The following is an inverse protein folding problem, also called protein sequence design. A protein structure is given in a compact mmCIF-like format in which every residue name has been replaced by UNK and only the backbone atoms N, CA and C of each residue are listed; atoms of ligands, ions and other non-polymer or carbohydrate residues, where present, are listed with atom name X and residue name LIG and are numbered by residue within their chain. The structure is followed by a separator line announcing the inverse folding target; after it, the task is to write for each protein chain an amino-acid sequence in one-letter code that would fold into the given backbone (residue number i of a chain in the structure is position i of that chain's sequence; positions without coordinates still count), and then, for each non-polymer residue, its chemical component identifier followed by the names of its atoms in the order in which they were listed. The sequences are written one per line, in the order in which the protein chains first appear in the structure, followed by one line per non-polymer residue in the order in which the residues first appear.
data_IF_937012600065
#
_entry.id   IF_937012600065
#
_cell.length_a   1.000
_cell.length_b   1.000
_cell.length_c   1.000
_cell.angle_alpha   90.00
_cell.angle_beta   90.00
_cell.angle_gamma   90.00
#
_symmetry.space_group_name_H-M   'P 1'
#
loop_
_entity.id
_entity.type
_entity.pdbx_description
1 polymer ?
#
# COMPACT_ATOMS: atom_id res chain seq x y z
N UNK A 1 -0.83 -20.56 40.47
CA UNK A 1 -0.88 -19.35 41.29
C UNK A 1 0.62 -18.68 40.09
N UNK A 2 1.57 -19.92 39.78
CA UNK A 2 2.99 -19.26 39.47
C UNK A 2 2.58 -18.83 37.71
N UNK A 3 1.97 -20.24 37.33
CA UNK A 3 1.57 -19.67 35.58
C UNK A 3 0.70 -19.00 35.88
N UNK A 4 -0.35 -18.68 35.92
CA UNK A 4 -1.60 -17.52 36.05
C UNK A 4 -0.78 -15.83 36.47
N UNK A 5 0.26 -16.19 37.05
CA UNK A 5 1.14 -14.78 36.78
C UNK A 5 1.78 -14.59 36.08
N UNK A 6 2.61 -15.45 35.41
CA UNK A 6 3.63 -15.22 34.31
C UNK A 6 2.69 -14.92 32.97
N UNK A 7 1.64 -15.67 32.86
CA UNK A 7 0.53 -15.17 31.97
C UNK A 7 0.01 -13.81 31.72
N UNK A 8 -0.41 -12.69 32.80
CA UNK A 8 -0.42 -11.43 33.09
C UNK A 8 0.90 -10.66 33.08
N UNK A 9 2.13 -11.42 33.02
CA UNK A 9 3.34 -10.93 32.32
C UNK A 9 3.44 -10.61 31.25
N UNK A 10 3.42 -11.94 30.49
CA UNK A 10 3.66 -11.79 29.06
C UNK A 10 2.77 -10.77 27.96
N UNK A 11 1.06 -11.18 27.98
CA UNK A 11 0.28 -9.85 27.28
C UNK A 11 0.65 -10.72 26.05
N UNK A 12 0.50 -9.51 25.32
CA UNK A 12 0.43 -10.12 23.85
C UNK A 12 1.29 -10.70 23.15
N UNK A 13 3.17 -10.51 23.73
CA UNK A 13 3.74 -11.56 23.80
C UNK A 13 3.61 -13.39 23.15
N UNK A 14 2.26 -13.76 24.65
CA UNK A 14 2.10 -14.97 24.33
C UNK A 14 1.87 -15.06 22.65
N UNK A 15 0.78 -14.20 22.10
CA UNK A 15 0.30 -14.48 20.93
C UNK A 15 1.71 -14.33 19.50
N UNK A 16 2.55 -13.81 20.16
CA UNK A 16 3.78 -14.04 19.38
C UNK A 16 4.22 -15.32 18.97
N UNK A 17 4.50 -15.87 20.41
CA UNK A 17 5.11 -17.16 21.11
C UNK A 17 4.62 -18.02 20.50
N UNK A 18 2.97 -18.34 20.32
CA UNK A 18 2.16 -19.18 19.39
C UNK A 18 2.67 -18.88 18.19
N UNK A 19 2.51 -18.25 17.45
CA UNK A 19 2.78 -18.13 16.26
C UNK A 19 4.20 -18.44 16.00
N UNK A 20 5.37 -18.54 16.70
CA UNK A 20 6.30 -18.87 16.27
C UNK A 20 6.64 -20.06 16.70
N UNK A 21 5.70 -20.56 17.49
CA UNK A 21 5.55 -22.26 17.67
C UNK A 21 4.89 -22.82 17.27
N UNK A 22 4.27 -22.33 16.01
CA UNK A 22 3.08 -22.90 15.21
C UNK A 22 4.18 -23.47 14.14
N UNK A 23 5.25 -23.28 13.96
CA UNK A 23 6.20 -22.82 12.83
C UNK A 23 5.88 -23.27 11.23
N UNK A 24 4.32 -22.09 11.44
CA UNK A 24 2.96 -22.44 10.03
C UNK A 24 4.36 -21.10 9.37
N UNK A 25 4.24 -21.11 7.53
CA UNK A 25 4.28 -19.91 6.83
C UNK A 25 3.38 -18.55 7.66
N UNK A 26 4.46 -17.48 7.54
CA UNK A 26 3.96 -16.59 7.59
C UNK A 26 3.54 -15.70 6.66
N UNK A 27 2.26 -15.54 5.73
CA UNK A 27 1.98 -14.60 4.51
C UNK A 27 2.11 -13.24 4.84
N UNK A 28 2.41 -12.62 3.84
CA UNK A 28 2.91 -11.06 4.57
C UNK A 28 2.39 -10.03 3.21
N UNK A 29 2.22 -8.86 3.61
CA UNK A 29 2.28 -8.06 2.10
C UNK A 29 3.36 -6.83 2.25
N UNK A 30 4.32 -6.34 2.05
CA UNK A 30 5.04 -5.62 2.05
C UNK A 30 5.50 -5.18 3.57
N UNK A 31 6.05 -5.82 3.73
CA UNK A 31 5.90 -6.53 5.59
C UNK A 31 7.42 -5.89 6.80
N UNK A 32 8.43 -5.19 5.90
CA UNK A 32 9.06 -4.76 6.48
C UNK A 32 8.88 -4.28 8.39
N UNK A 33 7.86 -2.98 7.82
CA UNK A 33 7.54 -2.07 8.81
C UNK A 33 7.09 -2.85 9.29
N UNK A 34 6.15 -4.10 9.60
CA UNK A 34 5.70 -4.45 10.55
C UNK A 34 6.35 -5.69 11.28
N UNK A 35 7.70 -6.04 10.53
CA UNK A 35 8.16 -7.34 11.09
C UNK A 35 9.17 -6.69 12.48
N UNK A 36 9.74 -5.10 11.41
CA UNK A 36 10.94 -4.67 12.52
C UNK A 36 9.95 -4.37 13.66
N UNK A 37 8.39 -3.28 13.71
CA UNK A 37 7.72 -3.49 15.23
C UNK A 37 7.52 -4.39 16.02
N UNK A 38 7.15 -5.85 15.16
CA UNK A 38 7.06 -7.02 16.32
C UNK A 38 8.58 -7.55 16.78
N UNK A 39 9.70 -7.08 15.77
CA UNK A 39 11.02 -7.25 16.49
C UNK A 39 11.09 -6.84 17.22
N UNK A 40 11.43 -5.02 17.44
CA UNK A 40 11.46 -4.13 18.53
C UNK A 40 10.76 -4.38 19.79
N UNK A 41 9.44 -4.90 19.68
CA UNK A 41 8.11 -4.62 20.95
C UNK A 41 8.20 -5.85 21.17
N UNK A 42 8.58 -6.85 20.58
CA UNK A 42 7.91 -8.70 21.36
C UNK A 42 8.96 -9.44 21.18
N UNK A 43 10.24 -9.16 20.33
CA UNK A 43 11.30 -9.88 20.53
C UNK A 43 12.72 -10.20 21.08
N UNK A 44 13.37 -8.34 20.50
CA UNK A 44 14.59 -8.04 20.67
C UNK A 44 14.87 -6.69 20.52
N UNK A 45 15.68 -5.46 20.97
CA UNK A 45 16.32 -4.48 20.34
C UNK A 45 16.20 -4.86 18.81
N UNK A 46 16.00 -3.87 18.14
CA UNK A 46 16.41 -3.76 16.47
C UNK A 46 18.17 -4.34 16.49
N UNK A 47 18.65 -4.98 15.70
CA UNK A 47 20.01 -5.00 15.34
C UNK A 47 20.78 -3.71 15.02
N UNK A 48 22.00 -3.78 14.64
CA UNK A 48 22.23 -2.65 13.74
C UNK A 48 22.90 -2.71 12.43
N UNK A 49 22.65 -4.34 11.59
CA UNK A 49 22.60 -4.25 10.63
C UNK A 49 21.23 -4.95 10.19
N UNK A 50 20.31 -4.79 8.43
CA UNK A 50 19.94 -5.54 8.33
C UNK A 50 19.89 -7.22 8.36
N UNK A 51 20.80 -7.45 7.90
CA UNK A 51 21.44 -9.00 7.92
C UNK A 51 21.42 -10.02 9.76
N UNK A 52 22.19 -8.72 10.75
CA UNK A 52 21.75 -9.57 11.83
C UNK A 52 20.00 -9.35 12.70
N UNK A 53 19.12 -8.33 12.02
CA UNK A 53 17.37 -8.77 11.58
C UNK A 53 17.28 -9.51 11.24
N UNK A 54 17.67 -10.19 9.99
CA UNK A 54 17.42 -11.07 8.93
C UNK A 54 17.40 -12.44 9.72
N UNK A 55 18.49 -12.25 10.11
CA UNK A 55 18.52 -13.65 10.44
C UNK A 55 18.35 -13.88 12.56
N UNK A 56 18.01 -12.90 12.97
CA UNK A 56 17.27 -12.78 14.28
C UNK A 56 16.54 -12.99 14.31
N UNK A 57 15.26 -12.57 13.44
CA UNK A 57 13.73 -12.63 12.58
C UNK A 57 13.28 -14.25 12.19
N UNK A 58 14.52 -14.99 11.57
CA UNK A 58 14.55 -15.87 10.63
C UNK A 58 14.85 -16.97 12.00
N UNK A 59 15.48 -16.65 12.88
CA UNK A 59 15.51 -17.91 13.53
C UNK A 59 14.10 -17.98 14.65
N UNK A 60 13.54 -16.79 14.62
CA UNK A 60 11.81 -17.28 15.16
C UNK A 60 10.69 -17.20 14.67
N UNK A 61 10.69 -16.73 13.42
CA UNK A 61 10.03 -17.15 12.22
C UNK A 61 10.59 -17.50 10.60
N UNK A 62 10.71 -19.20 10.89
CA UNK A 62 11.65 -19.75 9.93
C UNK A 62 11.01 -19.97 8.41
N UNK A 63 9.73 -19.19 8.29
CA UNK A 63 9.03 -19.45 6.64
C UNK A 63 8.24 -18.17 6.75
N UNK A 64 8.89 -17.01 6.13
CA UNK A 64 7.93 -15.70 5.83
C UNK A 64 7.58 -15.82 4.70
N UNK A 65 7.08 -15.86 3.91
CA UNK A 65 6.09 -15.43 2.73
C UNK A 65 5.78 -13.82 2.14
N UNK A 66 6.61 -13.09 1.58
CA UNK A 66 6.16 -11.63 1.40
C UNK A 66 5.66 -11.94 -0.07
N UNK A 67 3.93 -11.54 -0.54
CA UNK A 67 2.97 -11.73 -1.62
C UNK A 67 3.62 -10.58 -2.83
N UNK A 68 4.12 -9.81 -2.01
CA UNK A 68 4.68 -8.50 -3.06
C UNK A 68 5.84 -8.91 -3.96
N UNK A 69 6.55 -9.76 -2.87
CA UNK A 69 7.84 -10.34 -3.76
C UNK A 69 7.71 -11.48 -4.16
N UNK A 70 6.52 -12.39 -4.11
CA UNK A 70 5.70 -13.15 -5.35
C UNK A 70 5.97 -13.22 -6.53
N UNK A 71 5.09 -11.78 -6.57
CA UNK A 71 4.26 -11.47 -7.65
C UNK A 71 5.22 -10.81 -8.60
N UNK A 72 6.62 -10.67 -8.01
CA UNK A 72 7.95 -10.18 -9.12
C UNK A 72 8.15 -11.24 -10.07
N UNK A 73 7.65 -12.37 -9.74
CA UNK A 73 7.68 -13.70 -11.33
C UNK A 73 6.57 -13.41 -12.01
N UNK A 74 5.41 -12.83 -11.47
CA UNK A 74 4.56 -12.36 -12.69
C UNK A 74 4.57 -10.76 -13.60
N UNK A 75 5.64 -10.32 -13.45
CA UNK A 75 6.16 -9.10 -14.09
C UNK A 75 6.79 -8.31 -13.59
N UNK A 76 7.72 -6.87 -13.83
CA UNK A 76 8.31 -5.90 -13.39
C UNK A 76 7.74 -5.07 -12.87
N UNK A 77 6.51 -5.28 -12.75
CA UNK A 77 5.31 -3.74 -12.21
C UNK A 77 6.13 -3.14 -10.64
N UNK A 78 6.13 -1.63 -11.52
CA UNK A 78 6.77 -0.90 -10.22
C UNK A 78 6.28 -0.35 -8.97
N UNK A 79 5.02 -0.41 -8.64
CA UNK A 79 3.75 -0.07 -7.91
C UNK A 79 3.06 -1.09 -7.13
N UNK A 80 3.75 -2.48 -6.30
CA UNK A 80 2.87 -3.41 -5.80
C UNK A 80 2.91 -3.03 -4.80
N UNK A 81 3.08 -1.85 -4.23
CA UNK A 81 3.13 -1.68 -2.71
C UNK A 81 1.53 -1.55 -1.90
N UNK A 82 0.41 -1.63 -2.24
CA UNK A 82 -0.71 -1.48 -1.97
C UNK A 82 -1.21 -2.73 -2.36
N UNK A 83 -1.81 -3.56 -1.42
CA UNK A 83 -2.50 -5.01 -1.23
C UNK A 83 -3.78 -4.89 -2.97
N UNK A 84 -4.44 -3.75 -2.48
CA UNK A 84 -5.61 -3.45 -3.92
C UNK A 84 -5.13 -3.85 -4.93
N UNK A 85 -4.51 -2.58 -5.48
CA UNK A 85 -3.48 -2.68 -7.04
C UNK A 85 -2.43 -3.90 -6.77
N UNK A 86 -2.08 -4.51 -6.46
CA UNK A 86 -1.67 -5.98 -6.30
C UNK A 86 -2.68 -6.88 -6.80
N UNK A 87 -4.13 -7.24 -6.21
CA UNK A 87 -4.93 -7.63 -6.23
C UNK A 87 -5.46 -7.96 -7.72
N UNK A 88 -5.93 -5.95 -8.07
CA UNK A 88 -6.46 -5.99 -9.23
C UNK A 88 -5.57 -6.44 -10.14
N UNK A 89 -4.15 -5.97 -10.33
CA UNK A 89 -2.83 -6.42 -11.04
C UNK A 89 -3.34 -8.24 -11.38
N UNK A 90 -3.43 -8.72 -10.93
CA UNK A 90 -3.39 -10.30 -10.61
C UNK A 90 -4.78 -10.77 -11.18
N UNK A 91 -5.74 -9.77 -11.04
CA UNK A 91 -7.29 -10.69 -11.16
C UNK A 91 -7.73 -10.45 -12.67
N UNK A 92 -6.85 -9.05 -13.67
CA UNK A 92 -6.61 -8.17 -14.59
C UNK A 92 -6.24 -9.41 -15.94
N UNK A 93 -5.23 -10.28 -15.31
CA UNK A 93 -4.10 -10.63 -16.14
C UNK A 93 -4.62 -12.53 -15.96
N UNK A 94 -4.96 -12.90 -15.03
CA UNK A 94 -4.91 -14.37 -14.48
C UNK A 94 -6.64 -14.43 -14.29
N UNK A 95 -7.22 -15.45 -14.39
CA UNK A 95 -8.00 -16.24 -14.26
C UNK A 95 -8.02 -17.13 -12.75
N UNK A 96 -8.18 -17.11 -11.64
CA UNK A 96 -8.26 -17.63 -10.60
C UNK A 96 -9.48 -17.77 -9.69
N UNK A 97 -10.51 -18.74 -9.96
CA UNK A 97 -11.70 -18.73 -9.17
C UNK A 97 -11.16 -19.23 -7.60
N UNK A 98 -11.28 -17.84 -6.36
CA UNK A 98 -10.44 -18.23 -5.20
C UNK A 98 -11.58 -17.26 -4.23
N UNK A 99 -11.97 -17.90 -3.98
CA UNK A 99 -13.74 -17.09 -2.88
C UNK A 99 -12.80 -17.49 -0.92
N UNK A 100 -12.93 -16.27 -0.94
CA UNK A 100 -12.35 -16.62 0.83
C UNK A 100 -13.85 -16.12 1.32
N UNK A 101 -14.63 -16.99 2.03
CA UNK A 101 -15.58 -16.66 3.26
C UNK A 101 -14.75 -16.23 4.53
N UNK A 102 -15.87 -15.35 4.63
CA UNK A 102 -14.99 -14.38 5.96
C UNK A 102 -16.37 -14.39 7.10
N UNK A 103 -16.13 -15.61 8.03
CA UNK A 103 -17.27 -15.55 9.36
C UNK A 103 -17.11 -13.94 9.61
N UNK A 104 -18.41 -14.05 9.91
CA UNK A 104 -19.77 -12.80 10.55
C UNK A 104 -18.42 -12.03 11.72
N UNK A 105 -18.41 -10.85 11.85
CA UNK A 105 -17.59 -9.63 12.58
C UNK A 105 -18.68 -9.44 13.66
N UNK A 106 -18.15 -9.26 15.34
CA UNK A 106 -18.50 -8.83 16.03
C UNK A 106 -18.54 -7.36 16.34
N UNK A 107 -19.90 -6.91 16.78
CA UNK A 107 -19.80 -5.24 16.73
C UNK A 107 -19.30 -4.82 17.99
N UNK A 108 -18.30 -3.79 17.60
CA UNK A 108 -17.98 -2.92 18.90
C UNK A 108 -17.04 -1.24 18.43
N UNK A 109 -17.59 -0.36 18.75
CA UNK A 109 -17.03 1.01 18.08
C UNK A 109 -15.91 1.06 18.07
N UNK A 110 -14.77 0.63 18.29
CA UNK A 110 -13.20 0.78 18.13
C UNK A 110 -12.78 0.30 16.64
N UNK A 111 -13.99 0.05 15.91
CA UNK A 111 -13.55 -0.67 14.84
C UNK A 111 -13.12 0.07 13.92
N UNK A 112 -12.92 1.05 13.12
CA UNK A 112 -12.43 1.63 11.84
C UNK A 112 -11.55 1.04 11.51
N UNK A 113 -10.31 0.87 12.50
CA UNK A 113 -8.23 0.46 12.41
C UNK A 113 -8.18 -1.13 11.99
N UNK A 114 -9.48 -1.33 12.90
CA UNK A 114 -8.87 -2.73 13.65
C UNK A 114 -9.87 -3.37 12.17
N UNK A 115 -10.90 -2.80 11.53
CA UNK A 115 -11.86 -3.59 10.67
C UNK A 115 -10.51 -3.43 8.88
N UNK A 116 -10.30 -1.75 8.77
CA UNK A 116 -8.91 -2.28 7.82
C UNK A 116 -8.10 -2.74 7.64
N UNK A 117 -7.56 -2.79 8.65
CA UNK A 117 -6.36 -4.06 9.36
C UNK A 117 -6.69 -5.43 8.85
N UNK A 118 -8.02 -5.89 9.67
CA UNK A 118 -8.64 -7.12 8.94
C UNK A 118 -8.63 -7.60 7.88
N UNK A 119 -9.48 -6.05 7.21
CA UNK A 119 -9.46 -6.43 5.81
C UNK A 119 -8.22 -6.70 4.72
N UNK A 120 -6.96 -6.09 5.08
CA UNK A 120 -5.84 -6.51 4.59
C UNK A 120 -5.55 -7.47 4.42
N UNK A 121 -5.44 -8.50 6.01
CA UNK A 121 -5.24 -9.55 6.29
C UNK A 121 -5.81 -10.34 5.13
N UNK A 122 -6.99 -10.54 5.42
CA UNK A 122 -8.04 -11.03 4.90
C UNK A 122 -7.68 -10.88 3.00
N UNK A 123 -7.37 -9.67 2.40
CA UNK A 123 -6.75 -9.20 1.26
C UNK A 123 -5.50 -10.20 0.75
N UNK A 124 -5.03 -10.11 1.68
CA UNK A 124 -3.29 -10.71 1.48
C UNK A 124 -4.15 -12.17 1.43
N UNK A 125 -4.28 -12.96 2.34
CA UNK A 125 -4.83 -14.24 2.10
C UNK A 125 -5.35 -14.76 0.89
N UNK A 126 -6.23 -13.92 0.32
CA UNK A 126 -7.07 -14.15 -0.93
C UNK A 126 -5.97 -14.06 -2.12
N UNK A 127 -4.95 -12.95 -2.58
CA UNK A 127 -3.91 -12.89 -2.89
C UNK A 127 -3.18 -13.68 -3.13
N UNK A 128 -2.84 -14.95 -1.95
CA UNK A 128 -1.76 -15.73 -1.97
C UNK A 128 -2.43 -16.87 -2.12
N UNK A 129 -3.59 -17.28 -2.09
CA UNK A 129 -4.15 -18.15 -2.69
C UNK A 129 -4.74 -17.81 -4.14
N UNK A 130 -4.66 -16.87 -4.65
CA UNK A 130 -4.70 -16.73 -5.87
C UNK A 130 -3.36 -17.42 -6.60
N UNK A 131 -2.40 -16.80 -5.63
CA UNK A 131 -0.37 -16.82 -6.38
C UNK A 131 -0.34 -18.27 -6.38
N UNK A 132 -1.09 -19.23 -5.23
CA UNK A 132 -0.70 -20.67 -5.38
C UNK A 132 -1.77 -21.31 -6.13
N UNK A 133 -3.08 -21.13 -6.66
CA UNK A 133 -3.18 -21.27 -7.78
C UNK A 133 -3.00 -21.15 -9.09
N UNK A 134 -2.76 -20.10 -9.10
CA UNK A 134 -2.05 -19.56 -10.82
C UNK A 134 -0.59 -20.28 -10.92
N UNK A 135 0.18 -20.34 -9.92
CA UNK A 135 1.88 -21.28 -9.93
C UNK A 135 1.28 -22.83 -9.51
N UNK A 136 0.23 -23.30 -9.65
CA UNK A 136 0.08 -24.61 -9.04
C UNK A 136 1.02 -25.15 -8.25
N UNK A 137 0.94 -24.50 -7.01
CA UNK A 137 1.72 -24.56 -5.49
C UNK A 137 0.45 -25.35 -4.38
N UNK A 138 1.18 -26.36 -4.57
CA UNK A 138 0.29 -26.83 -3.21
C UNK A 138 0.64 -25.88 -1.56
N UNK A 139 -0.04 -25.37 -1.35
CA UNK A 139 0.39 -24.35 0.05
C UNK A 139 0.70 -25.48 1.38
N UNK A 140 0.50 -26.73 1.47
CA UNK A 140 0.52 -27.25 2.31
C UNK A 140 2.40 -28.34 1.85
N UNK A 141 2.74 -28.83 0.07
CA UNK A 141 4.06 -28.99 -0.18
C UNK A 141 5.21 -27.97 0.42
N UNK A 142 4.55 -26.25 1.09
CA UNK A 142 6.02 -25.81 1.11
C UNK A 142 6.31 -26.02 2.54
N UNK A 143 5.82 -26.75 3.70
CA UNK A 143 6.23 -27.64 4.80
C UNK A 143 7.40 -28.05 4.38
N UNK A 144 7.28 -28.86 3.29
CA UNK A 144 8.61 -29.77 2.80
C UNK A 144 9.58 -29.58 1.93
N UNK A 145 10.57 -27.98 2.22
CA UNK A 145 11.69 -28.00 1.35
C UNK A 145 12.95 -27.50 2.52
N UNK A 146 12.93 -29.05 3.21
CA UNK A 146 13.83 -29.48 4.21
C UNK A 146 13.79 -31.12 3.39
N UNK A 147 15.15 -30.95 2.93
CA UNK A 147 15.78 -32.48 1.91
C UNK A 147 15.00 -33.32 1.11
N UNK A 148 16.11 -32.86 -0.11
CA UNK A 148 16.32 -33.82 -0.99
C UNK A 148 16.94 -33.21 -2.01
N UNK A 149 18.58 -33.44 -2.60
CA UNK A 149 19.29 -33.25 -3.69
C UNK A 149 18.39 -33.53 -5.33
N UNK A 150 18.63 -32.13 -6.18
CA UNK A 150 19.16 -32.05 -6.96
C UNK A 150 17.99 -32.29 -8.42
N UNK A 151 17.41 -31.70 -8.58
CA UNK A 151 16.53 -31.81 -9.68
C UNK A 151 15.25 -31.98 -9.84
N UNK A 152 14.39 -30.43 -9.39
CA UNK A 152 13.25 -30.19 -10.17
C UNK A 152 13.34 -28.34 -10.75
N UNK A 153 12.75 -28.14 -11.78
CA UNK A 153 13.17 -26.91 -12.44
C UNK A 153 12.20 -25.55 -11.83
N UNK A 154 12.44 -25.57 -10.38
CA UNK A 154 12.14 -24.00 -10.02
C UNK A 154 13.44 -23.69 -9.38
N UNK A 155 13.79 -22.58 -9.52
CA UNK A 155 15.33 -22.53 -8.76
C UNK A 155 14.68 -21.60 -7.79
N UNK A 156 14.26 -21.67 -6.80
CA UNK A 156 14.07 -21.59 -5.39
C UNK A 156 15.27 -22.44 -4.69
N UNK A 157 16.63 -21.98 -5.11
CA UNK A 157 17.48 -21.99 -4.32
C UNK A 157 17.47 -20.64 -3.29
N UNK A 158 16.71 -20.46 -2.88
CA UNK A 158 17.09 -19.84 -1.27
C UNK A 158 18.00 -19.55 -0.49
N UNK A 159 18.99 -18.67 -1.37
CA UNK A 159 19.93 -18.00 -0.31
C UNK A 159 18.60 -17.75 0.98
N UNK A 160 19.11 -17.95 2.27
CA UNK A 160 17.74 -17.94 2.95
C UNK A 160 17.15 -16.43 3.57
N UNK A 161 15.79 -16.70 3.64
CA UNK A 161 14.95 -15.45 3.92
C UNK A 161 14.98 -14.71 2.55
N UNK A 162 12.95 -14.52 2.14
CA UNK A 162 12.69 -13.22 1.22
C UNK A 162 12.99 -11.73 2.03
N UNK A 163 13.85 -11.58 2.68
CA UNK A 163 13.58 -9.78 2.80
C UNK A 163 15.33 -9.26 2.35
N UNK A 164 15.15 -9.00 1.04
CA UNK A 164 15.93 -7.86 0.27
C UNK A 164 15.37 -6.66 -0.39
N UNK A 165 15.56 -5.71 0.59
CA UNK A 165 15.38 -4.39 0.60
C UNK A 165 16.52 -4.21 -0.19
N UNK A 166 16.20 -4.00 -1.81
CA UNK A 166 17.32 -3.87 -2.79
C UNK A 166 18.81 -4.10 -2.49
N UNK A 167 19.20 -5.36 -3.29
CA UNK A 167 20.02 -5.89 -4.57
C UNK A 167 19.91 -5.15 -5.43
N UNK A 168 20.47 -4.14 -6.16
CA UNK A 168 20.40 -3.75 -7.93
C UNK A 168 21.95 -4.04 -7.58
N UNK A 169 22.49 -5.11 -8.24
CA UNK A 169 23.32 -5.47 -9.08
C UNK A 169 23.57 -5.09 -10.21
N UNK A 170 24.58 -4.02 -10.27
CA UNK A 170 25.10 -3.21 -11.40
C UNK A 170 25.47 -3.91 -12.65
N UNK A 171 24.71 -4.23 -13.45
CA UNK A 171 25.00 -4.75 -14.83
C UNK A 171 24.58 -3.41 -15.65
N UNK A 172 25.57 -2.79 -16.37
CA UNK A 172 25.86 -1.94 -16.83
C UNK A 172 25.04 -2.03 -18.12
N UNK A 173 23.56 -1.33 -18.58
CA UNK A 173 23.20 -0.89 -19.67
C UNK A 173 23.59 0.37 -19.79
N UNK A 174 24.32 0.38 -20.50
CA UNK A 174 24.34 1.90 -21.29
C UNK A 174 23.58 2.40 -22.47
N UNK A 175 22.65 3.22 -22.20
CA UNK A 175 22.14 4.07 -23.44
C UNK A 175 21.74 4.98 -22.40
N UNK A 176 22.10 6.28 -22.86
CA UNK A 176 21.45 7.59 -22.41
C UNK A 176 20.41 8.00 -22.84
N UNK A 177 19.68 8.56 -21.49
CA UNK A 177 18.83 9.45 -21.47
C UNK A 177 19.29 9.83 -19.78
N UNK A 178 19.22 11.22 -19.96
CA UNK A 178 19.55 11.75 -18.25
C UNK A 178 18.30 11.83 -17.11
N UNK A 179 18.48 10.57 -16.38
CA UNK A 179 17.74 10.63 -15.22
C UNK A 179 18.57 10.31 -13.81
N UNK A 180 18.12 11.51 -13.86
CA UNK A 180 19.30 11.82 -12.01
C UNK A 180 18.69 10.73 -11.54
N UNK A 181 19.21 10.03 -10.91
CA UNK A 181 18.54 9.18 -9.77
C UNK A 181 18.96 9.56 -8.45
N UNK A 182 17.93 10.19 -8.16
CA UNK A 182 17.59 10.47 -6.21
C UNK A 182 17.32 9.33 -5.83
N UNK A 183 18.05 9.16 -4.87
CA UNK A 183 17.91 8.39 -3.47
C UNK A 183 16.59 8.78 -3.12
N UNK A 184 15.92 7.13 -3.34
CA UNK A 184 14.21 7.46 -2.67
C UNK A 184 14.69 7.55 -1.23
N UNK A 185 14.09 9.04 -1.05
CA UNK A 185 13.99 9.52 -0.09
C UNK A 185 12.46 9.12 0.28
N UNK A 186 12.66 8.24 1.89
CA UNK A 186 11.14 7.81 2.46
C UNK A 186 10.87 9.30 3.16
N UNK A 187 9.97 9.87 3.00
CA UNK A 187 9.85 11.35 3.11
C UNK A 187 8.45 11.27 3.69
N UNK A 188 8.26 11.48 5.31
CA UNK A 188 6.75 11.57 5.18
C UNK A 188 5.96 12.46 5.33
N UNK A 189 4.86 12.69 5.01
CA UNK A 189 4.27 14.29 4.54
C UNK A 189 2.89 13.85 4.89
N UNK A 190 1.95 15.29 5.67
CA UNK A 190 1.31 15.16 6.21
C UNK A 190 0.12 15.33 4.87
N UNK A 191 -0.88 14.22 5.63
CA UNK A 191 -1.67 14.02 4.97
C UNK A 191 -2.31 15.26 4.12
N UNK A 192 -2.64 16.43 5.06
CA UNK A 192 -3.35 17.82 4.08
C UNK A 192 -2.32 17.93 3.30
N UNK A 193 -0.95 18.04 3.02
CA UNK A 193 -0.31 18.42 2.14
C UNK A 193 0.21 18.02 0.32
N UNK A 194 -1.23 17.04 0.98
CA UNK A 194 -1.21 15.63 -0.66
C UNK A 194 -2.58 15.96 -1.58
N UNK A 195 -2.45 16.19 -2.38
CA UNK A 195 -3.64 15.72 -3.35
C UNK A 195 -3.65 15.02 -4.51
N UNK A 196 -4.84 13.91 -4.73
CA UNK A 196 -4.76 13.60 -5.90
C UNK A 196 -5.48 14.13 -6.86
N UNK A 197 -4.80 13.67 -8.54
CA UNK A 197 -4.84 14.54 -9.32
C UNK A 197 -4.99 12.90 -10.56
N UNK A 198 -6.23 13.23 -11.16
CA UNK A 198 -6.56 12.37 -12.42
C UNK A 198 -7.65 13.25 -13.05
N UNK A 199 -7.71 12.32 -14.42
CA UNK A 199 -8.37 12.69 -15.78
C UNK A 199 -7.09 12.75 -16.78
N UNK A 200 -6.33 12.93 -16.44
CA UNK A 200 -5.18 13.72 -17.39
C UNK A 200 -5.09 12.46 -18.64
N UNK A 201 -4.33 12.92 -19.82
CA UNK A 201 -4.02 11.57 -20.85
C UNK A 201 -3.00 10.19 -19.97
N UNK A 202 -3.79 8.98 -20.67
CA UNK A 202 -3.07 7.94 -20.49
C UNK A 202 -1.62 7.88 -20.74
N UNK A 203 -0.79 7.39 -20.30
CA UNK A 203 0.96 7.46 -20.68
C UNK A 203 1.99 8.74 -20.27
N UNK A 204 0.90 9.23 -19.84
CA UNK A 204 1.85 10.73 -19.19
C UNK A 204 2.71 10.13 -18.22
N UNK A 205 4.06 10.77 -18.24
CA UNK A 205 5.19 10.63 -17.32
C UNK A 205 4.97 12.29 -16.19
N UNK A 206 5.50 11.35 -14.54
CA UNK A 206 5.56 12.21 -13.72
C UNK A 206 5.72 13.33 -13.83
N UNK A 207 7.43 13.54 -15.08
CA UNK A 207 7.81 14.43 -15.20
C UNK A 207 7.14 15.40 -15.95
N UNK A 208 6.44 14.58 -17.54
CA UNK A 208 5.54 15.83 -18.18
C UNK A 208 4.47 15.90 -17.15
N UNK A 209 3.93 15.39 -16.37
CA UNK A 209 2.49 15.98 -15.46
C UNK A 209 3.18 16.86 -14.85
N UNK A 210 3.91 17.09 -14.30
CA UNK A 210 4.89 18.29 -13.23
C UNK A 210 5.32 19.04 -14.27
N UNK A 211 5.70 18.96 -15.45
CA UNK A 211 6.06 20.20 -16.14
C UNK A 211 4.74 21.24 -16.66
N UNK A 212 3.80 19.88 -17.17
CA UNK A 212 1.99 21.09 -17.32
C UNK A 212 1.53 21.19 -16.19
N UNK A 213 1.50 20.89 -15.12
CA UNK A 213 1.28 21.80 -13.76
C UNK A 213 2.05 23.22 -13.46
N UNK A 214 3.38 22.98 -14.00
CA UNK A 214 4.08 24.22 -13.93
C UNK A 214 3.70 25.40 -14.47
N UNK A 215 3.55 26.54 -13.74
CA UNK A 215 3.01 27.96 -14.05
C UNK A 215 1.41 27.57 -14.44
N UNK A 216 0.89 26.91 -14.23
CA UNK A 216 -0.67 26.77 -14.36
C UNK A 216 -1.49 27.46 -13.30
N UNK A 217 -0.46 27.65 -12.16
CA UNK A 217 -1.36 28.34 -10.95
C UNK A 217 -0.32 29.45 -10.18
N UNK A 218 -0.27 29.56 -9.21
CA UNK A 218 0.39 30.46 -8.02
C UNK A 218 0.96 29.01 -7.76
N UNK A 219 -0.07 28.33 -7.15
CA UNK A 219 0.36 27.42 -6.10
C UNK A 219 1.56 26.30 -6.38
N UNK A 220 1.94 26.38 -7.90
CA UNK A 220 2.58 26.16 -8.78
C UNK A 220 4.49 26.08 -8.77
N UNK A 221 4.34 27.50 -8.43
CA UNK A 221 5.59 28.03 -8.52
C UNK A 221 6.30 27.51 -7.20
N UNK A 222 5.92 27.12 -6.31
CA UNK A 222 6.66 27.03 -5.01
C UNK A 222 6.96 25.13 -5.35
N UNK A 223 7.80 24.79 -4.58
CA UNK A 223 8.48 23.32 -4.49
C UNK A 223 7.39 22.01 -4.00
N UNK A 224 6.69 21.43 -5.09
CA UNK A 224 6.14 19.92 -5.23
C UNK A 224 6.88 19.13 -5.81
N UNK A 225 6.32 18.03 -5.44
CA UNK A 225 6.82 16.84 -6.18
C UNK A 225 5.30 16.05 -6.69
N UNK A 226 5.62 14.84 -8.40
CA UNK A 226 4.35 14.12 -8.49
C UNK A 226 4.72 13.52 -8.97
N UNK A 227 3.74 11.94 -8.26
CA UNK A 227 4.24 10.75 -8.34
C UNK A 227 2.83 9.95 -9.00
N UNK A 228 3.25 9.10 -10.02
CA UNK A 228 2.34 8.48 -10.57
C UNK A 228 2.01 7.20 -9.69
N UNK A 229 0.69 7.49 -9.35
CA UNK A 229 0.44 6.53 -8.53
C UNK A 229 -0.31 4.50 -9.35
N UNK A 230 -0.65 4.76 -10.11
CA UNK A 230 -0.79 4.14 -11.48
C UNK A 230 -1.40 4.92 -12.76
N UNK A 231 -1.56 4.51 -14.09
CA UNK A 231 -1.46 4.80 -15.39
C UNK A 231 -2.81 6.22 -15.36
N UNK A 232 -3.92 6.38 -14.46
CA UNK A 232 -4.99 6.82 -14.11
C UNK A 232 -4.88 8.40 -13.47
N UNK A 233 -3.97 7.98 -12.47
CA UNK A 233 -3.86 9.15 -11.06
C UNK A 233 -2.63 8.99 -10.79
N UNK A 234 -2.60 10.41 -10.07
CA UNK A 234 -1.22 10.94 -9.45
C UNK A 234 -1.14 11.35 -8.60
N UNK A 235 0.15 11.47 -7.71
CA UNK A 235 -0.33 12.15 -5.85
C UNK A 235 0.64 13.84 -6.39
N UNK A 236 0.58 14.70 -6.04
CA UNK A 236 0.68 15.56 -5.78
C UNK A 236 0.95 16.29 -4.22
N UNK A 237 2.28 16.07 -4.29
CA UNK A 237 3.01 16.06 -3.06
C UNK A 237 3.21 17.83 -2.95
N UNK A 238 2.93 18.77 -2.13
CA UNK A 238 3.56 19.99 -1.17
C UNK A 238 4.43 20.10 -0.26
N UNK A 239 5.45 20.42 -0.08
CA UNK A 239 6.22 20.43 0.96
C UNK A 239 6.50 21.87 1.70
N UNK A 240 4.95 22.72 1.96
CA UNK A 240 5.29 23.71 2.80
C UNK A 240 3.07 23.43 2.79
N UNK A 241 2.69 23.32 3.87
CA UNK A 241 1.63 23.68 4.40
C UNK A 241 0.78 24.58 3.45
N UNK A 242 -0.56 24.49 3.49
CA UNK A 242 -1.80 25.39 2.75
C UNK A 242 -1.67 25.59 1.18
N UNK A 243 -0.73 24.50 0.69
CA UNK A 243 -0.97 24.77 -0.59
C UNK A 243 -1.86 23.80 -1.33
N UNK A 244 -2.33 22.96 -0.97
CA UNK A 244 -2.99 22.08 -1.17
C UNK A 244 -4.82 22.10 -1.07
N UNK A 245 -4.90 22.86 -0.03
CA UNK A 245 -6.01 23.77 0.06
C UNK A 245 -6.54 25.04 -0.45
N UNK A 246 -5.61 25.66 -1.52
CA UNK A 246 -5.33 26.87 -2.29
C UNK A 246 -5.71 25.73 -3.60
N UNK A 247 -4.80 24.81 -3.41
CA UNK A 247 -5.38 24.20 -5.42
C UNK A 247 -6.68 23.83 -4.87
N UNK A 248 -7.03 22.94 -4.11
CA UNK A 248 -8.24 22.27 -4.05
C UNK A 248 -9.41 23.68 -4.43
N UNK A 249 -8.94 24.80 -3.33
CA UNK A 249 -10.38 25.68 -3.64
C UNK A 249 -9.95 26.72 -4.94
N UNK A 250 -8.92 26.27 -5.85
CA UNK A 250 -9.06 27.14 -7.26
C UNK A 250 -9.46 25.53 -8.03
N UNK A 251 -9.56 24.97 -7.73
CA UNK A 251 -10.15 23.35 -8.29
C UNK A 251 -11.62 23.95 -8.69
N UNK A 252 -12.45 24.12 -7.27
CA UNK A 252 -13.83 24.48 -7.48
C UNK A 252 -14.06 25.78 -7.87
N UNK A 253 -12.95 27.26 -7.61
CA UNK A 253 -13.22 28.19 -8.30
C UNK A 253 -13.07 28.10 -10.26
N UNK A 254 -14.10 27.44 -10.86
CA UNK A 254 -14.36 27.21 -12.36
C UNK A 254 -13.18 28.77 -12.88
N UNK A 255 -13.14 29.73 -12.76
CA UNK A 255 -12.36 30.97 -13.19
C UNK A 255 -10.50 31.07 -13.04
N UNK A 256 -10.54 30.11 -12.33
CA UNK A 256 -8.63 30.16 -11.29
C UNK A 256 -7.61 29.23 -12.61
N UNK A 257 -8.18 27.88 -12.70
CA UNK A 257 -7.70 26.81 -13.13
C UNK A 257 -8.39 26.11 -14.58
N UNK A 258 -9.28 26.94 -15.45
CA UNK A 258 -10.15 26.71 -16.90
C UNK A 258 -9.26 25.62 -17.40
N UNK A 259 -8.31 26.07 -17.82
CA UNK A 259 -7.33 25.24 -18.76
C UNK A 259 -7.29 23.83 -18.38
N UNK A 260 -7.17 23.48 -17.06
CA UNK A 260 -6.42 22.13 -16.40
C UNK A 260 -8.15 21.47 -16.70
N UNK A 261 -9.29 22.17 -15.75
CA UNK A 261 -10.80 21.95 -16.28
C UNK A 261 -11.70 20.97 -17.68
N UNK A 262 -10.44 22.47 -18.66
CA UNK A 262 -11.00 21.76 -19.81
C UNK A 262 -10.30 20.44 -20.49
N UNK A 263 -9.54 20.16 -19.71
CA UNK A 263 -8.63 19.13 -20.23
C UNK A 263 -9.20 17.83 -19.14
N UNK A 264 -10.39 18.08 -18.23
CA UNK A 264 -10.77 17.23 -17.80
C UNK A 264 -10.17 16.72 -15.94
N UNK A 265 -9.46 17.33 -16.21
CA UNK A 265 -8.23 17.44 -15.06
C UNK A 265 -9.43 17.59 -13.55
N UNK A 266 -9.17 16.29 -12.39
CA UNK A 266 -9.93 16.46 -11.37
C UNK A 266 -8.64 16.14 -10.64
N UNK A 267 -9.19 16.92 -8.45
CA UNK A 267 -8.78 16.89 -7.97
C UNK A 267 -9.26 16.53 -6.66
N UNK A 268 -8.97 15.74 -5.82
CA UNK A 268 -9.31 15.40 -4.41
C UNK A 268 -8.17 15.83 -3.59
N UNK A 269 -8.78 15.56 -2.48
CA UNK A 269 -7.59 15.75 -0.46
C UNK A 269 -7.22 14.18 -0.34
N UNK A 270 -6.62 14.08 0.65
CA UNK A 270 -6.55 12.65 0.76
C UNK A 270 -7.60 12.12 1.71
N UNK A 271 -8.76 12.64 1.87
CA UNK A 271 -9.62 12.15 2.70
C UNK A 271 -10.95 11.48 1.86
N UNK A 272 -10.31 12.18 0.04
CA UNK A 272 -11.27 11.12 -0.88
C UNK A 272 -10.68 9.46 -0.85
N UNK A 273 -9.08 9.66 -0.59
CA UNK A 273 -8.53 8.49 -0.58
C UNK A 273 -8.96 7.80 0.48
N UNK A 274 -9.28 8.13 2.10
CA UNK A 274 -9.20 7.30 3.04
C UNK A 274 -10.81 6.99 2.88
N UNK A 275 -12.02 7.56 2.27
CA UNK A 275 -12.68 7.56 1.48
C UNK A 275 -13.23 6.07 0.59
N UNK A 276 -12.71 5.97 -0.36
CA UNK A 276 -12.48 5.14 -1.00
C UNK A 276 -12.05 3.86 -0.10
N UNK A 277 -10.78 4.16 0.46
CA UNK A 277 -10.52 2.82 1.92
C UNK A 277 -11.51 2.06 2.52
N UNK A 278 -12.21 3.36 3.38
CA UNK A 278 -12.81 3.13 4.22
C UNK A 278 -14.69 2.34 3.59
N UNK A 279 -15.12 2.55 2.62
CA UNK A 279 -15.97 2.30 1.76
C UNK A 279 -15.86 0.98 0.93
N UNK A 280 -14.56 0.83 0.67
CA UNK A 280 -14.23 -0.42 -0.20
C UNK A 280 -14.48 0.07 -1.69
N UNK A 281 -14.65 1.03 -2.22
CA UNK A 281 -14.91 1.38 -3.79
C UNK A 281 -13.21 0.86 -4.53
N UNK A 282 -13.49 0.17 -4.60
CA UNK A 282 -12.06 0.31 -5.60
C UNK A 282 -12.07 -0.55 -6.75
N UNK A 283 -11.71 -0.13 -7.99
CA UNK A 283 -12.26 0.12 -9.28
C UNK A 283 -10.64 -0.64 -9.49
N UNK A 284 -10.92 -1.20 -11.03
CA UNK A 284 -9.50 -1.20 -12.01
C UNK A 284 -8.40 -0.23 -12.17
N UNK A 285 -8.90 0.85 -11.95
CA UNK A 285 -8.26 2.09 -11.61
C UNK A 285 -8.40 2.98 -10.43
N UNK A 286 -7.15 3.46 -9.80
CA UNK A 286 -7.59 5.19 -8.57
C UNK A 286 -8.72 6.15 -9.41
N UNK A 287 -8.87 6.85 -10.45
CA UNK A 287 -9.68 7.27 -11.16
C UNK A 287 -10.83 7.09 -10.57
N UNK A 288 -11.31 5.61 -11.56
CA UNK A 288 -13.22 5.64 -11.21
C UNK A 288 -13.10 5.08 -9.95
N UNK A 289 -11.67 4.77 -8.66
CA UNK A 289 -12.31 4.96 -7.59
C UNK A 289 -13.12 6.23 -6.76
N UNK A 290 -12.32 6.96 -7.32
CA UNK A 290 -12.44 8.47 -6.66
C UNK A 290 -14.21 8.93 -7.59
N UNK A 291 -14.02 8.96 -8.83
CA UNK A 291 -15.19 8.92 -9.37
C UNK A 291 -16.94 8.56 -8.49
N UNK A 292 -16.52 7.26 -8.23
CA UNK A 292 -17.28 6.80 -8.19
C UNK A 292 -17.77 7.48 -6.46
N UNK A 293 -16.23 7.60 -5.43
CA UNK A 293 -16.38 7.98 -3.95
C UNK A 293 -17.41 9.47 -3.98
N UNK A 294 -16.49 10.06 -5.10
CA UNK A 294 -17.94 11.66 -5.33
C UNK A 294 -18.78 11.29 -5.35
N UNK A 295 -19.46 10.71 -6.07
CA UNK A 295 -20.84 10.15 -6.95
C UNK A 295 -21.82 10.02 -5.40
N UNK A 296 -21.21 9.19 -5.24
CA UNK A 296 -21.97 8.60 -3.70
C UNK A 296 -21.66 9.37 -2.34
N UNK A 297 -21.13 10.85 -2.60
CA UNK A 297 -21.09 11.90 -1.61
C UNK A 297 -21.94 12.43 -2.00
N UNK A 298 -22.36 12.80 -3.46
CA UNK A 298 -23.60 13.73 -3.82
C UNK A 298 -24.79 13.47 -3.66
N UNK A 299 -24.88 11.63 -3.57
CA UNK A 299 -26.11 11.07 -3.68
C UNK A 299 -26.47 11.43 -1.78
N UNK A 300 -25.15 10.98 -1.10
CA UNK A 300 -25.89 11.05 0.38
C UNK A 300 -26.24 12.49 0.56
N UNK A 301 -25.23 13.67 0.06
CA UNK A 301 -26.02 15.07 0.40
C UNK A 301 -27.18 15.35 -0.50
N UNK A 302 -27.35 15.23 -1.73
CA UNK A 302 -28.86 15.37 -1.69
C UNK A 302 -29.48 14.63 -0.72
N UNK A 303 -29.68 13.68 -0.11
CA UNK A 303 -30.42 12.79 0.90
C UNK A 303 -30.43 13.37 2.09
N UNK A 304 -29.28 13.83 2.72
CA UNK A 304 -28.68 15.06 3.63
C UNK A 304 -29.36 16.38 3.53
N UNK A 305 -29.48 17.10 2.97
CA UNK A 305 -29.87 18.75 2.37
C UNK A 305 -31.48 17.84 2.66
N UNK A 306 -31.92 16.68 2.73
CA UNK A 306 -33.37 16.88 3.39
C UNK A 306 -33.64 16.77 5.01
N UNK A 307 -32.56 16.16 4.85
CA UNK A 307 -32.80 16.54 7.33
C UNK A 307 -31.21 17.04 7.73
N UNK A 308 -31.30 18.17 7.64
CA UNK A 308 -30.41 18.82 8.08
C UNK A 308 -29.50 19.09 9.68
N UNK A 309 -28.48 18.27 9.38
CA UNK A 309 -27.02 18.30 10.00
C UNK A 309 -26.20 18.63 9.65
N UNK A 310 -25.27 19.60 9.47
CA UNK A 310 -23.73 19.97 8.80
C UNK A 310 -22.77 18.74 9.67
N UNK A 311 -22.30 17.95 8.98
CA UNK A 311 -21.02 17.28 9.24
C UNK A 311 -19.78 17.97 8.99
N UNK A 312 -19.13 18.44 9.94
CA UNK A 312 -17.25 18.63 9.82
C UNK A 312 -16.86 18.04 10.37
N UNK A 313 -16.21 16.80 9.34
CA UNK A 313 -15.23 15.99 9.33
C UNK A 313 -13.89 16.35 10.13
N UNK A 314 -13.51 16.56 11.21
CA UNK A 314 -12.44 16.95 11.63
C UNK A 314 -11.60 15.95 11.80
N UNK A 315 -10.90 15.85 10.70
CA UNK A 315 -9.70 14.93 10.19
C UNK A 315 -8.28 15.24 11.24
N UNK A 316 -7.85 14.34 12.37
CA UNK A 316 -6.46 14.64 12.73
C UNK A 316 -5.58 14.74 11.23
N UNK A 317 -4.09 15.92 11.80
CA UNK A 317 -3.19 15.69 11.00
C UNK A 317 -2.70 14.54 11.35
N UNK A 318 -2.78 13.64 9.92
CA UNK A 318 -1.84 12.02 9.69
C UNK A 318 -0.46 12.67 9.17
N UNK A 319 0.90 11.71 9.33
CA UNK A 319 2.33 12.04 8.55
C UNK A 319 1.89 10.30 7.86
N UNK A 320 2.04 10.79 6.38
CA UNK A 320 1.49 9.21 5.51
C UNK A 320 2.90 9.00 5.02
N UNK A 321 3.27 7.92 4.53
CA UNK A 321 4.79 7.48 4.05
C UNK A 321 3.80 7.39 2.77
N UNK A 322 5.12 8.01 1.53
CA UNK A 322 4.82 8.11 -0.24
C UNK A 322 4.69 6.93 -0.37
N UNK A 323 5.30 5.89 0.03
CA UNK A 323 5.73 4.57 -0.39
C UNK A 323 3.97 3.55 -0.36
N UNK A 324 3.37 3.85 0.64
CA UNK A 324 1.80 3.39 0.93
C UNK A 324 0.93 3.61 0.64
N UNK A 325 1.02 4.65 -0.61
CA UNK A 325 -0.02 5.07 -1.56
C UNK A 325 -0.24 4.06 -2.74
#
# INVERSE_FOLDING_TARGET
MERDHNKRIHGFREVVDLIASSKKPIVSHNSLNDFTAIHSKFLAPLPSTFDEFRHSLGSVFPYIIDVKHLMKKFGSQKNLNNIYVATSYLNSRFFAPVDVEIPQQGTSPDTDRMKSLGHNVIKISELFAKLCFILKVDPKSLEAIEEVNGHFPLPLKCDGSIFNPCSTSYQDFTNDEEVRVRAKRCETVSSKNVVFLWGFQCGISGGQLKSFLYGKHEVFSHEFDVFLVDDSCAVVVFWSSGYSEVLLEAMYDSGSLKDMLSEGIRAAGYDAYVKVCKLGLWKTNLADSFDLALEEESERLLEEAQHAKKLSVIHSDEMINLDDL
#
